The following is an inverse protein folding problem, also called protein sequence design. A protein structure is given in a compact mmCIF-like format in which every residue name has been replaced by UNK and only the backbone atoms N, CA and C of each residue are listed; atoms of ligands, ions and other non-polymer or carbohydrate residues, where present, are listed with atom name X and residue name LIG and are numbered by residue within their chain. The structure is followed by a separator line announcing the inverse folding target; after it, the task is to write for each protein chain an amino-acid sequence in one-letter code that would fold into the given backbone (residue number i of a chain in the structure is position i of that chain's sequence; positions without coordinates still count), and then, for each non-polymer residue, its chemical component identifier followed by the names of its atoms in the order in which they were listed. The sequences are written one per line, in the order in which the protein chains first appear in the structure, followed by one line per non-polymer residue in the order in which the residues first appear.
data_IF_058541049969
#
_entry.id   IF_058541049969
#
_cell.length_a   1.000
_cell.length_b   1.000
_cell.length_c   1.000
_cell.angle_alpha   90.00
_cell.angle_beta   90.00
_cell.angle_gamma   90.00
#
_symmetry.space_group_name_H-M   'P 1'
#
loop_
_entity.id
_entity.type
_entity.pdbx_description
1 polymer ?
#
# COMPACT_ATOMS: atom_id res chain seq x y z
N UNK A 1 -19.68 -9.45 -12.48
CA UNK A 1 -19.50 -10.34 -11.62
C UNK A 1 -18.92 -9.92 -10.44
N UNK A 2 -19.54 -10.62 -9.12
CA UNK A 2 -19.34 -10.67 -8.24
C UNK A 2 -18.53 -12.04 -7.24
N UNK A 3 -17.06 -11.49 -6.78
CA UNK A 3 -16.38 -12.70 -6.20
C UNK A 3 -17.11 -12.40 -4.45
N UNK A 4 -16.86 -13.39 -4.48
CA UNK A 4 -17.25 -13.86 -3.15
C UNK A 4 -16.07 -14.99 -2.29
N UNK A 5 -15.80 -14.09 -1.35
CA UNK A 5 -14.48 -15.10 -0.56
C UNK A 5 -15.73 -15.27 0.82
N UNK A 6 -14.77 -16.19 1.47
CA UNK A 6 -14.75 -16.39 2.83
C UNK A 6 -14.35 -15.89 3.76
N UNK A 7 -15.43 -15.31 3.81
CA UNK A 7 -14.91 -13.90 5.00
C UNK A 7 -14.50 -14.03 6.65
N UNK A 8 -15.05 -15.38 6.70
CA UNK A 8 -14.94 -16.17 8.38
C UNK A 8 -13.68 -15.45 8.97
N UNK A 9 -13.59 -15.59 10.19
CA UNK A 9 -12.59 -14.68 10.62
C UNK A 9 -11.46 -15.32 10.74
N UNK A 10 -11.44 -16.88 11.36
CA UNK A 10 -10.22 -17.74 11.37
C UNK A 10 -10.19 -18.81 10.33
N UNK A 11 -10.69 -18.54 9.05
CA UNK A 11 -10.23 -19.27 7.74
C UNK A 11 -9.21 -18.66 7.20
N UNK A 12 -8.25 -19.94 6.76
CA UNK A 12 -7.42 -19.86 6.28
C UNK A 12 -6.78 -18.80 4.81
N UNK A 13 -5.66 -18.52 5.44
CA UNK A 13 -5.04 -17.08 4.27
C UNK A 13 -3.63 -17.35 4.44
N UNK A 14 -3.27 -17.28 2.95
CA UNK A 14 -1.85 -17.18 2.78
C UNK A 14 -1.29 -15.75 3.78
N UNK A 15 -2.04 -15.06 4.52
CA UNK A 15 -1.30 -13.82 5.01
C UNK A 15 -1.44 -14.05 6.84
N UNK A 16 -1.51 -15.43 7.08
CA UNK A 16 -1.62 -15.41 8.38
C UNK A 16 -1.39 -16.69 9.06
N UNK A 17 -0.37 -16.87 9.92
CA UNK A 17 0.25 -18.06 11.01
C UNK A 17 1.37 -18.00 10.96
N UNK A 18 2.13 -19.12 11.47
CA UNK A 18 3.50 -18.23 12.09
C UNK A 18 4.53 -17.94 11.19
N UNK A 19 5.82 -17.12 11.57
CA UNK A 19 6.56 -16.59 10.37
C UNK A 19 7.40 -17.77 9.50
N UNK A 20 7.40 -17.04 7.85
CA UNK A 20 7.88 -18.12 6.94
C UNK A 20 8.03 -17.42 5.83
N UNK A 21 8.97 -17.94 5.37
CA UNK A 21 9.60 -17.30 3.90
C UNK A 21 8.03 -16.83 3.01
N UNK A 22 7.50 -17.88 2.76
CA UNK A 22 5.75 -17.96 1.76
C UNK A 22 5.03 -16.55 2.21
N UNK A 23 4.59 -16.45 3.56
CA UNK A 23 3.45 -15.24 4.39
C UNK A 23 4.04 -14.26 4.24
N UNK A 24 5.96 -14.17 4.16
CA UNK A 24 6.73 -12.62 4.08
C UNK A 24 6.53 -12.51 2.83
N UNK A 25 7.06 -13.57 1.64
CA UNK A 25 6.89 -13.19 0.21
C UNK A 25 4.89 -13.17 0.27
N UNK A 26 4.41 -13.57 0.80
CA UNK A 26 2.63 -12.73 0.79
C UNK A 26 2.59 -11.31 0.74
N UNK A 27 2.76 -11.14 1.72
CA UNK A 27 2.90 -10.00 2.62
C UNK A 27 3.99 -8.56 1.49
N UNK A 28 4.85 -9.27 0.96
CA UNK A 28 6.28 -7.86 0.16
C UNK A 28 5.05 -7.58 -1.10
N UNK A 29 4.49 -8.83 -1.77
CA UNK A 29 3.58 -8.42 -2.97
C UNK A 29 2.40 -7.51 -2.93
N UNK A 30 2.02 -7.08 -1.52
CA UNK A 30 0.83 -6.86 -1.27
C UNK A 30 1.15 -5.17 -0.07
N UNK A 31 2.24 -5.23 -0.05
CA UNK A 31 2.90 -4.09 1.16
C UNK A 31 4.15 -3.53 0.92
N UNK A 32 4.89 -4.16 -0.16
CA UNK A 32 6.23 -3.63 -0.31
C UNK A 32 6.16 -3.08 -1.47
N UNK A 33 7.38 -1.84 -1.34
CA UNK A 33 8.00 -1.47 -2.62
C UNK A 33 7.02 -0.77 -3.82
N UNK A 34 5.49 0.11 -2.58
CA UNK A 34 4.66 0.64 -3.65
C UNK A 34 5.36 1.81 -3.97
N UNK A 35 5.47 2.27 -5.31
CA UNK A 35 6.18 3.35 -5.63
C UNK A 35 5.02 4.63 -6.13
N UNK A 36 5.05 5.78 -5.65
CA UNK A 36 4.17 7.16 -6.09
C UNK A 36 3.97 6.71 -7.38
N UNK A 37 3.11 6.96 -7.49
CA UNK A 37 2.39 7.12 -9.18
C UNK A 37 2.32 8.76 -9.70
N UNK A 38 2.01 9.13 -10.50
CA UNK A 38 1.75 10.80 -11.32
C UNK A 38 0.41 10.84 -11.22
N UNK A 39 -0.22 11.61 -11.03
CA UNK A 39 -1.70 12.79 -11.36
C UNK A 39 -0.94 14.16 -11.53
N UNK A 40 -2.23 14.21 -13.00
CA UNK A 40 -1.98 15.57 -13.73
C UNK A 40 -2.75 16.42 -12.77
N UNK A 41 -2.56 17.73 -12.62
CA UNK A 41 -3.65 19.15 -12.22
C UNK A 41 -5.24 18.44 -11.84
N UNK A 42 -5.51 18.47 -13.10
CA UNK A 42 -6.66 17.95 -13.54
C UNK A 42 -7.33 16.62 -13.13
N UNK A 43 -6.67 15.28 -12.33
CA UNK A 43 -6.73 14.17 -12.15
C UNK A 43 -6.71 14.55 -10.25
N UNK A 44 -6.24 15.59 -9.72
CA UNK A 44 -5.70 15.97 -8.75
C UNK A 44 -7.61 16.39 -8.32
N UNK A 45 -7.70 17.34 -9.59
CA UNK A 45 -9.31 18.29 -9.04
C UNK A 45 -10.22 17.26 -8.83
N UNK A 46 -10.18 16.43 -9.93
CA UNK A 46 -11.15 15.48 -10.38
C UNK A 46 -11.38 14.36 -9.43
N UNK A 47 -10.57 13.85 -8.07
CA UNK A 47 -10.18 13.29 -7.21
C UNK A 47 -10.66 14.34 -6.39
N UNK A 48 -11.26 15.42 -6.20
CA UNK A 48 -11.96 16.59 -5.18
C UNK A 48 -10.89 17.11 -4.08
N UNK A 49 -9.29 17.12 -4.62
CA UNK A 49 -8.21 17.82 -4.13
C UNK A 49 -7.71 19.43 -4.59
N UNK A 50 -7.03 19.84 -3.80
CA UNK A 50 -6.33 21.16 -4.79
C UNK A 50 -5.33 20.99 -4.83
N UNK A 51 -4.64 22.48 -5.76
CA UNK A 51 -3.18 22.71 -6.30
C UNK A 51 -3.16 23.49 -4.63
N UNK A 52 -1.69 23.07 -3.77
CA UNK A 52 -1.23 23.38 -2.56
C UNK A 52 0.12 23.41 -2.66
N UNK A 53 0.64 24.79 -2.52
CA UNK A 53 2.33 24.14 -2.46
C UNK A 53 3.21 23.32 -1.31
N UNK A 54 2.21 22.71 -0.29
CA UNK A 54 2.75 21.33 0.58
C UNK A 54 3.08 20.51 -0.42
N UNK A 55 2.25 20.23 -1.66
CA UNK A 55 2.61 19.09 -1.75
C UNK A 55 3.39 19.07 -2.75
N UNK A 56 4.19 17.42 -3.48
CA UNK A 56 5.36 17.13 -3.70
C UNK A 56 4.81 17.35 -5.54
N UNK A 57 5.26 18.11 -6.43
CA UNK A 57 5.59 17.54 -7.54
C UNK A 57 6.83 17.23 -8.36
N UNK A 58 6.75 16.28 -9.39
CA UNK A 58 8.00 16.12 -9.85
C UNK A 58 8.58 17.16 -10.73
N UNK A 59 9.97 17.27 -11.40
CA UNK A 59 10.64 18.27 -11.92
C UNK A 59 9.53 18.66 -12.74
N UNK A 60 9.46 19.77 -13.79
CA UNK A 60 9.17 20.81 -14.74
C UNK A 60 9.58 20.01 -16.35
N UNK A 61 10.48 19.22 -16.25
CA UNK A 61 11.60 18.49 -17.32
C UNK A 61 11.40 17.00 -17.50
N UNK A 62 10.14 16.61 -16.35
CA UNK A 62 9.43 15.37 -16.14
C UNK A 62 7.85 15.53 -15.54
N UNK A 63 7.45 16.31 -16.65
CA UNK A 63 5.41 17.08 -16.45
C UNK A 63 5.44 17.78 -15.55
N UNK A 64 5.53 17.78 -14.60
CA UNK A 64 5.23 18.58 -13.56
C UNK A 64 4.21 17.86 -12.47
N UNK A 65 3.55 16.99 -12.79
CA UNK A 65 2.78 16.52 -12.43
C UNK A 65 3.13 15.90 -10.37
N UNK A 66 1.91 15.92 -9.94
CA UNK A 66 1.84 15.79 -8.58
C UNK A 66 2.58 14.21 -8.37
N UNK A 67 3.32 14.01 -7.22
CA UNK A 67 3.50 13.08 -7.06
C UNK A 67 2.73 12.44 -6.16
N UNK A 68 1.97 11.11 -5.89
CA UNK A 68 0.48 10.42 -5.23
C UNK A 68 1.05 9.17 -5.19
N UNK A 69 0.22 8.56 -4.01
CA UNK A 69 0.88 7.42 -3.39
C UNK A 69 -1.05 6.68 -3.23
N UNK A 70 -1.70 5.71 -2.98
CA UNK A 70 -2.22 4.92 -2.66
C UNK A 70 -1.90 4.74 -1.49
N UNK A 71 -3.08 4.98 -0.27
CA UNK A 71 -3.17 4.82 1.06
C UNK A 71 -3.17 3.22 1.56
N UNK A 72 -4.08 2.33 0.88
CA UNK A 72 -3.73 1.35 1.39
C UNK A 72 -2.59 0.24 1.62
N UNK A 73 -1.24 0.64 0.46
CA UNK A 73 0.08 0.05 0.96
C UNK A 73 0.20 0.60 2.26
N UNK A 74 0.41 2.01 2.35
CA UNK A 74 0.81 2.40 3.52
C UNK A 74 0.13 1.77 5.25
N UNK A 75 -1.26 1.40 4.99
CA UNK A 75 -1.90 1.33 6.41
C UNK A 75 -1.48 -0.60 6.19
N UNK A 76 -1.26 -1.77 5.09
CA UNK A 76 -0.66 -3.02 4.84
C UNK A 76 1.22 -2.97 5.63
N UNK A 77 1.85 -1.78 5.19
CA UNK A 77 3.08 -1.94 5.75
C UNK A 77 2.83 -1.86 7.32
N UNK A 78 2.42 -0.69 8.08
CA UNK A 78 2.31 -0.90 9.28
C UNK A 78 1.78 -1.91 10.16
N UNK A 79 0.77 -2.66 9.34
CA UNK A 79 0.37 -4.22 9.61
C UNK A 79 1.23 -4.91 9.69
N UNK A 80 2.05 -4.79 8.84
CA UNK A 80 3.24 -6.25 8.61
C UNK A 80 4.17 -6.02 9.28
N UNK A 81 4.10 -4.62 9.67
CA UNK A 81 5.38 -4.89 10.91
C UNK A 81 4.83 -5.15 12.42
N UNK A 82 3.68 -4.92 12.26
CA UNK A 82 3.10 -4.98 14.00
C UNK A 82 2.68 -6.64 13.79
N UNK A 83 2.97 -7.56 12.72
CA UNK A 83 3.34 -8.93 12.45
C UNK A 83 4.26 -9.33 12.57
N UNK A 84 5.34 -8.73 12.16
CA UNK A 84 6.75 -9.27 12.62
C UNK A 84 7.25 -8.69 14.37
N UNK A 85 6.48 -7.31 14.63
CA UNK A 85 6.93 -7.61 16.23
C UNK A 85 6.44 -8.43 16.79
N UNK A 86 4.76 -8.94 16.63
CA UNK A 86 4.65 -10.57 17.25
C UNK A 86 5.63 -11.68 17.33
N UNK A 87 6.87 -11.70 16.67
CA UNK A 87 7.78 -12.58 16.53
C UNK A 87 8.98 -12.27 16.53
N UNK A 88 9.37 -11.34 17.78
CA UNK A 88 10.70 -11.17 17.25
C UNK A 88 12.16 -12.46 17.71
N UNK A 89 11.92 -13.27 17.88
CA UNK A 89 12.76 -14.48 17.80
C UNK A 89 12.95 -14.77 16.61
N UNK A 90 12.13 -14.59 15.59
CA UNK A 90 12.39 -14.85 14.02
C UNK A 90 12.70 -13.84 13.39
N UNK A 91 12.64 -12.55 13.72
CA UNK A 91 12.86 -11.34 13.07
C UNK A 91 13.69 -10.60 13.12
#
# INVERSE_FOLDING_TARGET
MIIRFNGTLDFPSIYRGPPSPEIDAAWNRIAGDVLPTRMSLEEILKAGDVDSPSKVKYPAKIDGDFMVSMEAPHQLHCLNLLRKATWLEYY
#
